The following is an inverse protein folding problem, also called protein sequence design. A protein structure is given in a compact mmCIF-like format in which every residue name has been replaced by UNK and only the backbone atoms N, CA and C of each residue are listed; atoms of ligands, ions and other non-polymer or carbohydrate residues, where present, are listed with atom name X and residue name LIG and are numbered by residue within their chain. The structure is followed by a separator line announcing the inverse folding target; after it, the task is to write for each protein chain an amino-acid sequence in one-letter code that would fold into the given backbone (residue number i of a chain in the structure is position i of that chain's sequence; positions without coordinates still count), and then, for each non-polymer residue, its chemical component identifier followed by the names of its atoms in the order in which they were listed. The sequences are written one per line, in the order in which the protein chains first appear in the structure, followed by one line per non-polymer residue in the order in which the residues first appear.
data_IF_131124879801
#
_entry.id   IF_131124879801
#
_cell.length_a   1.000
_cell.length_b   1.000
_cell.length_c   1.000
_cell.angle_alpha   90.00
_cell.angle_beta   90.00
_cell.angle_gamma   90.00
#
_symmetry.space_group_name_H-M   'P 1'
#
loop_
_entity.id
_entity.type
_entity.pdbx_description
1 polymer ?
#
# COMPACT_ATOMS: atom_id res chain seq x y z
N UNK A 1 3.58 -6.94 -7.86
CA UNK A 1 4.49 -7.42 -8.55
C UNK A 1 5.74 -7.85 -7.14
N UNK A 2 6.20 -9.25 -7.17
CA UNK A 2 7.30 -9.19 -6.21
C UNK A 2 7.11 -10.90 -5.85
N UNK A 3 7.74 -10.92 -4.69
CA UNK A 3 7.70 -12.36 -4.02
C UNK A 3 6.54 -12.65 -3.46
N UNK A 4 5.83 -12.03 -2.76
CA UNK A 4 4.59 -11.90 -2.32
C UNK A 4 3.13 -12.59 -3.15
N UNK A 5 3.52 -11.79 -4.48
CA UNK A 5 2.73 -11.91 -5.61
C UNK A 5 3.07 -13.56 -6.04
N UNK A 6 4.18 -13.92 -6.13
CA UNK A 6 5.07 -15.15 -6.70
C UNK A 6 4.75 -16.39 -5.78
N UNK A 7 4.28 -16.24 -4.44
CA UNK A 7 3.64 -17.17 -3.86
C UNK A 7 2.41 -17.23 -3.47
N UNK A 8 1.71 -16.39 -3.97
CA UNK A 8 0.14 -16.41 -3.85
C UNK A 8 -0.19 -17.38 -5.02
N UNK A 9 0.56 -16.84 -6.45
CA UNK A 9 0.43 -17.64 -8.22
C UNK A 9 0.35 -18.81 -7.32
N UNK A 10 1.77 -19.54 -6.39
CA UNK A 10 1.63 -20.84 -6.46
C UNK A 10 0.89 -21.89 -5.44
N UNK A 11 0.54 -20.74 -4.76
CA UNK A 11 -0.12 -21.30 -3.26
C UNK A 11 -1.86 -21.69 -3.93
N UNK A 12 -2.09 -20.72 -4.78
CA UNK A 12 -3.53 -20.30 -4.79
C UNK A 12 -4.30 -21.24 -6.27
N UNK A 13 -3.28 -20.58 -7.70
CA UNK A 13 -3.28 -20.90 -8.93
C UNK A 13 -2.33 -22.55 -9.19
N UNK A 14 -1.54 -22.63 -8.13
CA UNK A 14 -0.67 -23.85 -8.57
C UNK A 14 0.63 -23.86 -9.51
N UNK A 15 0.57 -22.39 -9.93
CA UNK A 15 1.30 -21.65 -11.23
C UNK A 15 2.52 -21.27 -10.87
N UNK A 16 3.95 -21.39 -10.93
CA UNK A 16 5.50 -20.92 -10.29
C UNK A 16 5.16 -19.50 -11.15
N UNK A 17 5.95 -18.81 -10.71
CA UNK A 17 6.52 -17.45 -11.36
C UNK A 17 8.15 -17.90 -12.28
N UNK A 18 7.89 -17.88 -13.08
CA UNK A 18 9.18 -18.65 -13.42
C UNK A 18 10.51 -17.43 -13.28
N UNK A 19 10.05 -16.01 -13.33
CA UNK A 19 10.77 -15.05 -13.36
C UNK A 19 9.95 -14.00 -12.12
N UNK A 20 11.01 -13.29 -11.13
CA UNK A 20 10.50 -12.23 -10.01
C UNK A 20 11.66 -11.23 -10.64
N UNK A 21 10.84 -10.41 -10.67
CA UNK A 21 12.23 -8.71 -10.31
C UNK A 21 12.82 -8.52 -9.33
N UNK A 22 13.97 -7.95 -9.32
CA UNK A 22 14.51 -7.85 -8.21
C UNK A 22 14.45 -6.62 -7.46
N UNK A 23 13.68 -5.91 -7.85
CA UNK A 23 12.73 -4.84 -7.17
C UNK A 23 11.54 -4.84 -7.48
N UNK A 24 10.35 -4.97 -6.74
CA UNK A 24 8.83 -5.41 -6.47
C UNK A 24 8.17 -3.97 -6.90
N UNK A 25 8.55 -3.52 -8.66
CA UNK A 25 7.83 -2.03 -9.29
C UNK A 25 7.23 -2.71 -10.55
N UNK A 26 6.72 -1.83 -10.91
CA UNK A 26 6.57 -1.67 -11.97
C UNK A 26 7.36 -1.73 -13.50
N UNK A 27 8.55 -0.79 -12.99
CA UNK A 27 9.71 -0.13 -13.85
C UNK A 27 10.63 -1.52 -13.37
N UNK A 28 10.92 -2.21 -12.18
CA UNK A 28 11.45 -3.32 -11.88
C UNK A 28 10.80 -4.61 -12.87
N UNK A 29 10.04 -5.10 -13.33
CA UNK A 29 9.61 -5.97 -14.27
C UNK A 29 9.44 -5.32 -15.80
N UNK A 30 9.67 -4.12 -15.98
CA UNK A 30 10.15 -3.49 -17.29
C UNK A 30 11.01 -4.34 -17.78
N UNK A 31 12.24 -3.74 -16.56
CA UNK A 31 13.72 -4.00 -16.68
C UNK A 31 13.88 -5.58 -16.98
N UNK A 32 13.79 -6.14 -16.11
CA UNK A 32 13.68 -7.39 -16.17
C UNK A 32 13.21 -7.91 -17.64
N UNK A 33 11.52 -7.89 -18.30
CA UNK A 33 11.30 -7.93 -19.70
C UNK A 33 12.47 -7.95 -20.68
N UNK A 34 13.10 -6.44 -20.69
CA UNK A 34 14.33 -6.48 -21.22
C UNK A 34 15.21 -6.92 -21.30
N UNK A 35 15.94 -8.02 -19.58
CA UNK A 35 16.87 -8.46 -19.89
C UNK A 35 16.18 -9.94 -20.38
N UNK A 36 14.74 -10.19 -20.10
CA UNK A 36 15.07 -11.67 -20.65
C UNK A 36 14.36 -11.69 -22.47
N UNK A 37 14.53 -10.50 -23.16
CA UNK A 37 14.33 -10.28 -24.41
C UNK A 37 12.13 -10.56 -24.44
N UNK A 38 11.70 -10.07 -24.95
CA UNK A 38 10.32 -10.12 -25.02
C UNK A 38 9.96 -9.53 -26.56
N UNK A 39 9.90 -9.19 -27.38
CA UNK A 39 10.13 -8.57 -28.34
C UNK A 39 8.94 -9.80 -28.95
N UNK A 40 8.22 -9.20 -29.80
CA UNK A 40 7.09 -10.31 -30.50
C UNK A 40 6.13 -11.39 -29.77
N UNK A 41 6.53 -11.13 -28.65
CA UNK A 41 5.73 -11.88 -27.32
C UNK A 41 4.31 -11.20 -26.98
N UNK A 42 3.48 -12.10 -26.71
CA UNK A 42 2.19 -11.81 -26.34
C UNK A 42 1.82 -12.02 -24.81
N UNK A 43 1.25 -11.12 -23.74
CA UNK A 43 1.40 -10.64 -22.73
C UNK A 43 -0.28 -10.54 -22.34
N UNK A 44 -0.78 -10.87 -21.74
CA UNK A 44 -2.00 -11.14 -20.44
C UNK A 44 -1.63 -10.61 -18.94
N UNK A 45 -1.92 -9.03 -19.09
CA UNK A 45 -2.02 -8.58 -17.96
C UNK A 45 -2.96 -8.17 -17.35
N UNK A 46 -3.66 -9.41 -16.06
CA UNK A 46 -4.74 -9.21 -15.36
C UNK A 46 -4.15 -8.02 -14.51
N UNK A 47 -4.96 -6.67 -14.13
CA UNK A 47 -4.65 -5.60 -13.11
C UNK A 47 -6.19 -4.71 -12.80
N UNK A 48 -5.96 -4.14 -11.81
CA UNK A 48 -6.70 -3.00 -11.34
C UNK A 48 -7.43 -2.03 -12.18
N UNK A 49 -9.20 -1.58 -12.70
CA UNK A 49 -9.31 -0.93 -13.47
C UNK A 49 -8.22 0.58 -13.72
N UNK A 50 -7.91 0.86 -12.64
CA UNK A 50 -7.36 2.02 -12.80
C UNK A 50 -5.78 1.52 -12.52
N UNK A 51 -5.44 0.88 -12.88
CA UNK A 51 -3.79 0.19 -13.17
C UNK A 51 -2.92 1.38 -13.34
N UNK A 52 -1.78 1.85 -12.86
CA UNK A 52 -0.70 2.64 -13.61
C UNK A 52 -0.72 2.09 -15.47
N UNK A 53 -0.37 2.78 -16.20
CA UNK A 53 -0.11 1.92 -17.56
C UNK A 53 1.62 2.06 -17.62
N UNK A 54 2.09 1.70 -16.24
CA UNK A 54 3.61 1.60 -16.70
C UNK A 54 4.02 0.08 -17.32
N UNK A 55 3.38 -0.67 -16.83
CA UNK A 55 3.97 -2.03 -17.27
C UNK A 55 3.75 -2.22 -18.73
N UNK A 56 2.40 -2.03 -19.22
CA UNK A 56 1.72 -1.90 -20.58
C UNK A 56 2.60 -1.46 -21.46
N UNK A 57 2.82 -0.48 -21.28
CA UNK A 57 3.16 0.81 -22.26
C UNK A 57 4.53 0.48 -22.30
N UNK A 58 5.63 0.00 -21.07
CA UNK A 58 6.85 -0.70 -20.87
C UNK A 58 7.34 -1.76 -22.08
N UNK A 59 6.21 -2.43 -21.67
CA UNK A 59 6.68 -4.39 -22.51
C UNK A 59 6.00 -3.21 -24.00
N UNK A 60 5.15 -2.65 -24.36
CA UNK A 60 4.91 -2.34 -25.54
C UNK A 60 6.34 -1.48 -26.61
N UNK A 61 6.95 -1.16 -25.52
CA UNK A 61 7.90 -0.31 -26.17
C UNK A 61 9.20 -1.18 -26.19
N UNK A 62 9.40 -2.26 -25.67
CA UNK A 62 10.27 -3.60 -26.27
C UNK A 62 9.59 -4.31 -27.31
N UNK A 63 8.57 -3.91 -27.48
CA UNK A 63 8.14 -4.96 -28.98
C UNK A 63 7.09 -5.89 -28.91
N UNK A 64 6.88 -6.01 -27.13
CA UNK A 64 5.58 -6.94 -26.93
C UNK A 64 4.77 -6.67 -27.39
N UNK A 65 3.56 -7.51 -27.63
CA UNK A 65 2.05 -7.23 -27.68
C UNK A 65 1.18 -7.71 -25.95
N UNK A 66 0.36 -6.78 -25.33
CA UNK A 66 0.29 -6.43 -24.78
C UNK A 66 -0.99 -6.23 -24.19
N UNK A 67 -1.91 -7.44 -23.45
CA UNK A 67 -3.29 -7.61 -23.48
C UNK A 67 -3.75 -6.86 -22.11
N UNK A 68 -4.24 -5.51 -21.72
CA UNK A 68 -4.50 -5.22 -20.01
C UNK A 68 -5.80 -5.49 -19.68
N UNK A 69 -6.32 -7.04 -18.89
CA UNK A 69 -7.26 -6.85 -18.58
C UNK A 69 -8.04 -6.37 -17.33
N UNK A 70 -9.20 -5.55 -16.99
CA UNK A 70 -9.03 -4.99 -15.50
C UNK A 70 -10.27 -6.29 -14.76
N UNK A 71 -9.52 -6.97 -13.42
CA UNK A 71 -10.00 -7.89 -13.12
C UNK A 71 -10.63 -7.46 -11.92
N UNK A 72 -10.50 -6.15 -11.31
CA UNK A 72 -10.85 -5.76 -10.15
C UNK A 72 -10.25 -4.04 -9.85
N UNK A 73 -11.50 -3.58 -8.92
CA UNK A 73 -11.35 -2.08 -8.94
C UNK A 73 -11.39 -1.70 -7.50
N UNK A 74 -10.65 -0.78 -6.86
CA UNK A 74 -10.94 -0.09 -5.43
C UNK A 74 -11.78 0.57 -5.43
N UNK A 75 -12.70 0.22 -4.68
CA UNK A 75 -14.10 1.11 -4.11
C UNK A 75 -13.89 1.61 -2.92
N UNK A 76 -14.77 3.41 -2.44
CA UNK A 76 -14.67 3.17 -1.55
C UNK A 76 -15.47 2.66 -0.39
N UNK A 77 -15.07 2.43 1.12
CA UNK A 77 -15.86 1.78 2.08
C UNK A 77 -16.94 2.31 2.73
N UNK A 78 -18.16 2.46 1.93
CA UNK A 78 -19.16 3.19 2.49
C UNK A 78 -19.67 3.58 4.12
N UNK A 79 -18.73 2.46 4.68
CA UNK A 79 -19.10 2.68 5.94
C UNK A 79 -17.56 3.49 7.12
N UNK A 80 -16.91 3.51 6.06
CA UNK A 80 -14.91 4.11 6.67
C UNK A 80 -16.08 5.37 7.89
N UNK A 81 -16.50 6.20 7.37
CA UNK A 81 -16.77 7.72 8.07
C UNK A 81 -17.39 7.09 9.72
N UNK A 82 -18.55 6.60 9.81
CA UNK A 82 -19.20 5.55 10.37
C UNK A 82 -17.78 5.27 11.44
N UNK A 83 -17.56 4.36 11.26
CA UNK A 83 -17.27 3.53 12.20
C UNK A 83 -15.32 4.01 12.19
N UNK A 84 -14.92 4.78 11.84
CA UNK A 84 -13.96 5.91 12.45
C UNK A 84 -14.38 7.33 13.71
N UNK A 85 -15.22 7.98 13.42
CA UNK A 85 -16.18 7.98 14.36
C UNK A 85 -16.70 7.49 15.40
N UNK A 86 -16.98 6.45 15.20
CA UNK A 86 -17.46 5.33 16.30
C UNK A 86 -15.79 4.87 17.16
N UNK A 87 -15.10 4.73 16.45
CA UNK A 87 -13.30 4.28 16.69
C UNK A 87 -12.75 5.16 17.62
N UNK A 88 -13.14 6.88 17.38
CA UNK A 88 -12.73 7.80 18.00
C UNK A 88 -13.06 8.22 19.09
N UNK A 89 -14.85 7.89 19.22
CA UNK A 89 -15.89 8.02 19.92
C UNK A 89 -15.48 6.78 21.15
N UNK A 90 -14.82 4.96 20.83
CA UNK A 90 -14.81 4.45 21.61
C UNK A 90 -12.88 4.62 22.44
N UNK A 91 -12.49 5.71 22.55
CA UNK A 91 -10.91 5.60 22.53
C UNK A 91 -9.59 5.55 21.65
N UNK A 92 -10.05 5.76 20.54
CA UNK A 92 -8.93 5.56 19.43
C UNK A 92 -7.81 6.62 19.71
N UNK A 93 -6.73 5.49 19.88
CA UNK A 93 -5.09 6.58 20.13
C UNK A 93 -4.26 6.53 19.14
N UNK A 94 -4.54 5.64 18.44
CA UNK A 94 -3.21 5.12 16.85
C UNK A 94 -4.21 4.84 15.81
N UNK A 95 -3.50 5.09 14.90
CA UNK A 95 -4.34 4.14 13.13
C UNK A 95 -2.76 3.75 12.68
N UNK A 96 -3.09 2.51 11.87
CA UNK A 96 -2.07 2.09 11.60
C UNK A 96 -1.91 1.90 9.85
N UNK A 97 -1.28 2.36 9.01
CA UNK A 97 -1.30 2.19 7.55
C UNK A 97 -0.09 1.59 6.76
N UNK A 98 -0.33 0.86 6.15
CA UNK A 98 0.29 0.23 5.45
C UNK A 98 0.67 0.85 3.61
N UNK A 99 0.09 1.68 3.23
CA UNK A 99 0.57 2.00 2.08
C UNK A 99 0.07 3.72 2.08
N UNK A 100 0.59 4.53 1.00
CA UNK A 100 -0.12 5.84 0.46
C UNK A 100 -1.51 5.58 0.10
N UNK A 101 -2.03 4.45 -0.65
CA UNK A 101 -3.02 4.93 -1.04
C UNK A 101 -3.91 4.66 0.30
N UNK A 102 -3.85 3.71 1.71
CA UNK A 102 -4.79 3.71 2.85
C UNK A 102 -4.76 4.67 3.34
N UNK A 103 -3.03 5.77 3.33
CA UNK A 103 -3.63 7.20 4.00
C UNK A 103 -4.60 8.19 2.83
N UNK A 104 -4.80 7.92 1.86
CA UNK A 104 -5.52 8.98 1.12
C UNK A 104 -7.05 8.43 1.32
N UNK A 105 -7.05 7.11 1.37
CA UNK A 105 -8.64 6.61 2.01
C UNK A 105 -8.75 7.38 3.16
N UNK A 106 -7.77 7.17 4.29
CA UNK A 106 -7.96 7.28 5.75
C UNK A 106 -8.06 8.88 5.66
N UNK A 107 -7.71 9.83 4.94
CA UNK A 107 -7.83 11.42 4.78
C UNK A 107 -9.11 11.83 4.69
N UNK A 108 -9.67 10.83 3.56
CA UNK A 108 -11.05 10.98 3.11
C UNK A 108 -12.16 10.80 4.17
N UNK A 109 -11.83 9.74 4.82
CA UNK A 109 -12.84 9.40 6.02
C UNK A 109 -12.29 10.47 6.87
N UNK A 110 -11.36 11.00 7.50
CA UNK A 110 -10.99 12.21 8.42
C UNK A 110 -12.05 13.65 7.79
N UNK A 111 -12.12 13.55 6.46
CA UNK A 111 -12.56 14.87 6.46
C UNK A 111 -13.77 14.49 6.45
N UNK A 112 -14.64 13.52 6.11
CA UNK A 112 -16.21 13.58 5.70
C UNK A 112 -16.43 13.48 7.01
N UNK A 113 -15.73 12.62 8.47
CA UNK A 113 -16.31 12.46 9.77
C UNK A 113 -15.94 14.19 10.44
N UNK A 114 -15.12 15.34 9.88
CA UNK A 114 -15.14 16.73 9.96
C UNK A 114 -14.07 16.57 11.59
N UNK A 115 -13.06 15.57 11.23
CA UNK A 115 -11.88 15.28 12.40
C UNK A 115 -10.81 16.02 11.97
N UNK A 116 -9.72 16.46 13.27
CA UNK A 116 -8.81 16.78 12.92
C UNK A 116 -7.96 15.53 12.73
N UNK A 117 -6.76 15.61 11.58
CA UNK A 117 -5.90 14.74 11.02
C UNK A 117 -4.80 14.50 12.16
N UNK A 118 -4.91 16.00 12.56
CA UNK A 118 -3.38 15.78 13.43
C UNK A 118 -3.85 15.44 14.98
N UNK A 119 -5.11 14.62 15.21
CA UNK A 119 -5.69 14.97 16.58
C UNK A 119 -5.22 12.93 17.00
N UNK A 120 -5.18 12.28 16.20
CA UNK A 120 -4.99 10.98 15.85
C UNK A 120 -3.51 10.68 15.36
N UNK A 121 -2.35 10.05 16.50
CA UNK A 121 -1.36 9.66 15.34
C UNK A 121 -1.67 8.65 14.52
N UNK A 122 -0.38 8.50 13.56
CA UNK A 122 -0.26 7.66 12.43
C UNK A 122 1.18 6.76 12.95
N UNK A 123 1.14 4.95 12.86
CA UNK A 123 2.20 4.23 12.69
C UNK A 123 2.17 3.78 10.69
N UNK A 124 3.06 4.61 10.33
CA UNK A 124 3.42 3.76 9.11
C UNK A 124 4.47 2.72 8.67
N UNK A 125 4.26 1.87 7.79
CA UNK A 125 5.24 0.57 7.85
C UNK A 125 6.71 1.14 6.97
N UNK A 126 6.24 2.16 6.47
CA UNK A 126 7.97 2.74 6.23
C UNK A 126 7.70 4.29 5.47
N UNK A 127 8.93 4.70 4.94
CA UNK A 127 9.25 6.02 4.87
C UNK A 127 8.23 7.04 3.40
N UNK A 128 8.14 6.08 2.77
CA UNK A 128 6.90 6.22 1.72
C UNK A 128 5.55 6.44 2.16
N UNK A 129 5.20 6.07 2.90
CA UNK A 129 3.95 5.69 3.33
C UNK A 129 3.94 7.14 4.64
N UNK A 130 4.60 7.26 4.93
CA UNK A 130 4.96 8.12 6.21
C UNK A 130 4.91 9.41 5.56
N UNK A 131 5.71 9.89 4.71
CA UNK A 131 5.76 11.14 4.15
C UNK A 131 4.52 11.43 3.43
N UNK A 132 3.56 10.17 2.77
CA UNK A 132 2.59 10.40 2.29
C UNK A 132 1.07 10.70 3.44
N UNK A 133 1.50 10.52 4.37
CA UNK A 133 0.84 10.92 5.62
C UNK A 133 1.40 12.16 6.40
N UNK A 134 2.29 12.55 6.04
CA UNK A 134 2.39 14.28 6.80
C UNK A 134 2.13 14.96 5.51
N UNK A 135 2.05 14.74 4.34
CA UNK A 135 1.31 15.45 3.37
C UNK A 135 0.47 15.63 3.31
N UNK A 136 -0.55 14.89 3.69
CA UNK A 136 -2.11 14.72 4.08
C UNK A 136 -2.29 15.38 5.47
N UNK A 137 -1.57 15.79 6.23
CA UNK A 137 -1.60 16.32 7.58
C UNK A 137 -1.59 15.63 9.05
N UNK A 138 -1.40 14.43 8.61
CA UNK A 138 -1.03 13.75 10.11
C UNK A 138 -0.16 13.15 10.59
N UNK A 139 0.27 13.32 12.14
CA UNK A 139 1.36 13.06 12.51
C UNK A 139 1.54 11.53 12.51
N UNK A 140 2.97 11.15 12.10
CA UNK A 140 3.23 9.94 12.15
C UNK A 140 4.58 9.67 12.79
N UNK A 141 4.55 9.93 14.42
CA UNK A 141 6.00 9.16 15.16
C UNK A 141 6.30 8.06 14.92
N UNK A 142 5.21 6.92 14.12
CA UNK A 142 5.95 5.59 14.57
C UNK A 142 6.33 5.23 13.27
N UNK A 143 7.46 4.84 12.80
CA UNK A 143 8.38 4.41 11.08
C UNK A 143 9.43 3.39 11.17
N UNK A 144 8.80 1.72 11.63
CA UNK A 144 10.21 0.93 11.94
C UNK A 144 11.20 1.64 11.18
N UNK A 145 12.18 0.44 11.66
CA UNK A 145 13.47 0.95 10.83
C UNK A 145 13.59 -0.50 9.18
N UNK A 146 13.24 -1.32 9.35
CA UNK A 146 12.78 -2.34 8.73
C UNK A 146 11.14 -2.15 8.02
N UNK A 147 10.87 -2.35 7.01
CA UNK A 147 9.81 -1.74 6.66
C UNK A 147 8.76 -3.40 6.52
N UNK A 148 8.59 -3.93 7.72
CA UNK A 148 7.96 -5.42 7.67
C UNK A 148 6.50 -5.20 8.48
N UNK A 149 5.58 -5.64 8.39
CA UNK A 149 4.55 -5.66 9.41
C UNK A 149 4.89 -6.14 10.71
N UNK A 150 5.71 -7.49 11.28
CA UNK A 150 6.63 -7.70 12.49
C UNK A 150 7.19 -6.33 13.05
N UNK A 151 8.02 -5.66 12.62
CA UNK A 151 8.87 -4.92 12.66
C UNK A 151 7.72 -3.42 13.01
N UNK A 152 6.97 -3.32 12.19
CA UNK A 152 5.92 -2.27 12.84
C UNK A 152 5.25 -2.33 13.94
N UNK A 153 4.33 -3.84 14.45
CA UNK A 153 4.24 -4.16 15.51
C UNK A 153 4.99 -3.96 16.92
N UNK A 154 6.24 -4.48 16.56
CA UNK A 154 7.30 -4.02 17.44
C UNK A 154 7.28 -2.75 18.13
N UNK A 155 7.22 -2.09 17.19
CA UNK A 155 7.89 -0.26 17.06
C UNK A 155 6.86 0.41 17.86
N UNK A 156 5.25 -0.08 18.07
CA UNK A 156 4.04 0.23 18.08
C UNK A 156 3.72 -0.05 19.83
N UNK A 157 4.53 -1.14 19.97
CA UNK A 157 4.88 -2.12 21.33
C UNK A 157 5.68 -1.39 22.26
N UNK A 158 7.43 -0.92 21.67
CA UNK A 158 7.86 -0.09 22.10
C UNK A 158 6.93 1.37 22.45
N UNK A 159 6.69 2.27 21.80
CA UNK A 159 5.78 3.34 21.93
C UNK A 159 4.69 3.42 22.62
N UNK A 160 3.99 1.86 22.88
CA UNK A 160 3.02 1.78 23.95
C UNK A 160 3.77 1.81 25.40
N UNK A 161 5.01 0.80 25.43
CA UNK A 161 5.53 1.30 26.89
C UNK A 161 6.49 2.31 26.91
N UNK A 162 6.71 2.70 26.26
CA UNK A 162 7.51 4.36 26.63
C UNK A 162 6.27 5.77 27.13
N UNK A 163 4.78 4.84 26.86
CA UNK A 163 3.55 6.12 27.37
C UNK A 163 3.20 6.64 26.00
N UNK A 164 3.64 6.95 25.18
CA UNK A 164 3.59 7.69 23.81
C UNK A 164 3.01 8.02 23.12
N UNK A 165 1.84 6.58 23.31
CA UNK A 165 0.60 6.44 22.65
C UNK A 165 -0.50 6.98 23.64
N UNK A 166 -0.22 7.53 24.73
CA UNK A 166 -1.54 8.44 25.86
C UNK A 166 -1.96 9.04 25.23
N UNK A 167 -3.31 9.84 25.51
CA UNK A 167 -4.57 11.13 25.23
C UNK A 167 -3.34 12.28 25.67
N UNK A 168 -3.37 13.16 24.95
CA UNK A 168 -3.21 14.59 25.58
C UNK A 168 -4.84 14.59 26.34
N UNK A 169 -4.24 14.87 27.77
CA UNK A 169 -5.30 14.95 29.18
C UNK A 169 -5.88 16.21 28.12
N UNK A 170 -7.11 15.95 27.70
CA UNK A 170 -8.43 16.81 27.97
C UNK A 170 -8.96 17.10 29.38
#
# INVERSE_FOLDING_TARGET
VGGQTAGAMRAVLGVGADHVPAEATAEGLVALAQAVGVAGRRFLFPAARDARRVMPEGLAALGAVVEQVPVYETVPEPSAEARLITAVDAGLSLVTVASPSAVRTLAAAFDGAHLDRASIPLAAIGPTTAAAAVKEGFRVPIVPATYTLADLVLAIVEAARAGELSRPRG
#
